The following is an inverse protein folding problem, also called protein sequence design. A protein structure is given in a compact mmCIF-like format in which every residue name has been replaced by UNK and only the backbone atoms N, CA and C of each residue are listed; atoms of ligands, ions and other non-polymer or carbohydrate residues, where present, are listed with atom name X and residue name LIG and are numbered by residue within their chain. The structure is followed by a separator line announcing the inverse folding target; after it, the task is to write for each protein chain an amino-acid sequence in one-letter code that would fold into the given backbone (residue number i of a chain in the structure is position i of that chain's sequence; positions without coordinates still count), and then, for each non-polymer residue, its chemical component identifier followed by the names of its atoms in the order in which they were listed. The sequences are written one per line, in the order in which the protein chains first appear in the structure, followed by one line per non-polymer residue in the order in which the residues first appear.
data_IF_789375076743
#
_entry.id   IF_789375076743
#
_cell.length_a   1.000
_cell.length_b   1.000
_cell.length_c   1.000
_cell.angle_alpha   90.00
_cell.angle_beta   90.00
_cell.angle_gamma   90.00
#
_symmetry.space_group_name_H-M   'P 1'
#
loop_
_entity.id
_entity.type
_entity.pdbx_description
1 polymer ?
#
# COMPACT_ATOMS: atom_id res chain seq x y z
N UNK A 1 55.54 -7.18 28.40
CA UNK A 1 55.20 -7.37 27.16
C UNK A 1 53.65 -8.50 27.79
N UNK A 2 52.38 -7.97 27.37
CA UNK A 2 51.93 -7.35 26.44
C UNK A 2 50.68 -7.13 27.16
N UNK A 3 50.32 -5.63 27.40
CA UNK A 3 48.77 -5.07 27.51
C UNK A 3 48.11 -4.90 26.41
N UNK A 4 46.87 -5.65 26.59
CA UNK A 4 45.38 -5.73 25.81
C UNK A 4 44.65 -5.49 26.73
N UNK A 5 43.85 -4.22 26.34
CA UNK A 5 42.40 -3.37 26.77
C UNK A 5 41.78 -3.74 25.38
N UNK A 6 40.46 -4.26 26.02
CA UNK A 6 39.36 -4.83 24.53
C UNK A 6 38.16 -3.96 25.43
N UNK A 7 37.77 -2.86 24.58
CA UNK A 7 36.75 -1.82 25.00
C UNK A 7 35.36 -2.41 24.81
N UNK A 8 34.44 -2.43 25.26
CA UNK A 8 32.96 -3.01 25.22
C UNK A 8 32.77 -2.25 23.94
N UNK A 9 32.18 -2.99 22.74
CA UNK A 9 31.26 -2.95 21.44
C UNK A 9 29.83 -2.55 21.73
N UNK A 10 29.22 -1.81 22.31
CA UNK A 10 27.60 -0.93 22.64
C UNK A 10 27.32 -0.63 20.78
N UNK A 11 26.84 -1.57 19.89
CA UNK A 11 26.47 -1.79 18.92
C UNK A 11 24.94 -2.17 19.48
N UNK A 12 24.59 -0.71 20.14
CA UNK A 12 22.72 -0.75 20.55
C UNK A 12 22.25 -0.51 19.07
N UNK A 13 22.26 -1.65 17.99
CA UNK A 13 20.91 -1.66 17.09
C UNK A 13 19.94 -1.57 17.22
N UNK A 14 19.34 -0.35 17.14
CA UNK A 14 17.79 -0.39 17.82
C UNK A 14 16.96 -1.75 16.75
N UNK A 15 16.66 -2.40 17.47
CA UNK A 15 15.72 -4.02 17.62
C UNK A 15 14.44 -3.21 16.46
N UNK A 16 14.51 -3.25 15.48
CA UNK A 16 12.98 -3.07 14.67
C UNK A 16 11.89 -3.61 15.49
N UNK A 17 10.78 -3.87 16.65
CA UNK A 17 9.89 -3.89 16.93
C UNK A 17 9.91 -5.17 15.86
N UNK A 18 9.45 -6.82 16.33
CA UNK A 18 9.14 -7.80 15.42
C UNK A 18 7.78 -7.35 15.24
N UNK A 19 7.41 -7.26 13.99
CA UNK A 19 5.76 -7.33 13.62
C UNK A 19 5.24 -8.38 13.61
N UNK A 20 4.60 -8.64 14.56
CA UNK A 20 2.78 -9.16 14.32
C UNK A 20 2.58 -9.60 13.01
N UNK A 21 2.57 -10.47 12.04
CA UNK A 21 1.75 -10.34 11.28
C UNK A 21 0.39 -9.63 11.67
N UNK A 22 0.01 -8.33 10.09
CA UNK A 22 -0.91 -7.66 10.46
C UNK A 22 -2.42 -8.86 10.36
N UNK A 23 -2.94 -8.71 11.32
CA UNK A 23 -4.54 -9.66 11.60
C UNK A 23 -5.33 -9.16 10.00
N UNK A 24 -5.41 -10.70 9.11
CA UNK A 24 -5.98 -10.39 7.91
C UNK A 24 -6.63 -11.42 7.67
N UNK A 25 -7.80 -11.59 7.26
CA UNK A 25 -8.87 -11.99 7.07
C UNK A 25 -9.71 -12.00 5.86
N UNK A 26 -9.44 -12.40 4.67
CA UNK A 26 -10.20 -11.60 3.31
C UNK A 26 -11.90 -12.53 3.16
N UNK A 27 -12.27 -13.31 4.20
CA UNK A 27 -13.39 -13.22 4.17
C UNK A 27 -14.21 -12.90 5.18
N UNK A 28 -13.54 -11.49 5.70
CA UNK A 28 -14.64 -10.33 6.56
C UNK A 28 -14.85 -9.47 5.77
N UNK A 29 -15.68 -9.40 6.12
CA UNK A 29 -16.94 -7.68 5.84
C UNK A 29 -15.38 -6.56 5.65
N UNK A 30 -15.61 -6.27 4.21
CA UNK A 30 -14.07 -5.13 4.44
C UNK A 30 -14.21 -3.80 5.29
N UNK A 31 -15.10 -3.07 5.84
CA UNK A 31 -15.74 -2.33 6.75
C UNK A 31 -14.85 -2.88 8.13
N UNK A 32 -15.15 -3.91 8.17
CA UNK A 32 -14.55 -4.64 9.65
C UNK A 32 -12.95 -5.14 9.59
N UNK A 33 -12.99 -5.39 8.38
CA UNK A 33 -11.20 -5.62 7.93
C UNK A 33 -10.56 -4.42 7.94
N UNK A 34 -10.65 -3.61 7.21
CA UNK A 34 -9.73 -1.96 7.41
C UNK A 34 -10.02 -1.72 8.99
N UNK A 35 -10.82 -1.70 9.87
CA UNK A 35 -10.88 -1.50 11.38
C UNK A 35 -9.63 -2.02 12.11
N UNK A 36 -9.85 -3.58 11.99
CA UNK A 36 -8.63 -3.86 12.03
C UNK A 36 -7.36 -3.99 12.25
N UNK A 37 -7.27 -3.80 10.54
CA UNK A 37 -5.86 -2.94 9.72
C UNK A 37 -5.25 -1.59 10.72
N UNK A 38 -6.28 -0.65 10.83
CA UNK A 38 -6.21 0.17 11.60
C UNK A 38 -6.05 0.25 13.12
N UNK A 39 -6.58 -0.69 13.53
CA UNK A 39 -6.23 -0.73 15.30
C UNK A 39 -5.15 -1.57 15.71
N UNK A 40 -4.45 -1.87 14.59
CA UNK A 40 -3.38 -3.15 14.51
C UNK A 40 -1.85 -2.10 14.48
N UNK A 41 -2.31 -0.88 13.67
CA UNK A 41 -1.50 0.34 13.74
C UNK A 41 -0.77 1.11 14.89
N UNK A 42 0.53 1.24 14.90
CA UNK A 42 0.73 2.19 16.30
C UNK A 42 0.01 3.69 16.51
N UNK A 43 -0.27 3.36 17.81
CA UNK A 43 -1.00 5.07 17.87
C UNK A 43 -0.72 6.04 17.82
N UNK A 44 0.27 6.63 17.12
CA UNK A 44 0.57 8.02 16.62
C UNK A 44 0.00 7.63 15.39
N UNK A 45 0.32 6.69 14.51
CA UNK A 45 -0.45 6.81 13.15
C UNK A 45 -2.06 6.60 13.02
N UNK A 46 -2.42 5.90 14.17
CA UNK A 46 -4.06 5.98 14.33
C UNK A 46 -4.47 7.54 14.38
N UNK A 47 -4.13 8.07 15.07
CA UNK A 47 -3.98 9.54 15.73
C UNK A 47 -4.18 10.49 14.20
N UNK A 48 -2.98 10.10 13.48
CA UNK A 48 -3.06 10.85 12.48
C UNK A 48 -4.06 10.53 11.30
N UNK A 49 -4.29 9.37 11.00
CA UNK A 49 -5.54 8.58 10.47
C UNK A 49 -6.76 9.02 10.68
N UNK A 50 -6.98 9.62 11.79
CA UNK A 50 -8.38 10.26 12.16
C UNK A 50 -8.20 11.51 12.12
N UNK A 51 -7.32 12.13 11.78
CA UNK A 51 -7.35 13.44 12.66
C UNK A 51 -7.19 14.33 10.41
N UNK A 52 -6.65 13.29 10.01
CA UNK A 52 -7.03 13.61 8.18
C UNK A 52 -7.96 14.25 7.88
N UNK A 53 -8.22 15.27 6.57
CA UNK A 53 -8.93 15.88 6.18
C UNK A 53 -9.29 15.04 4.46
N UNK A 54 -10.64 14.69 4.58
CA UNK A 54 -11.04 14.30 3.33
C UNK A 54 -11.53 15.75 2.65
N UNK A 55 -10.76 15.79 1.00
CA UNK A 55 -12.01 16.22 0.24
C UNK A 55 -12.25 15.49 -0.51
N UNK A 56 -13.16 16.45 -1.77
CA UNK A 56 -13.93 15.85 -2.67
C UNK A 56 -13.69 16.76 -3.96
N UNK A 57 -13.82 16.13 -4.87
CA UNK A 57 -13.62 17.07 -6.31
C UNK A 57 -13.97 16.03 -7.55
N UNK A 58 -14.24 16.68 -8.38
CA UNK A 58 -14.72 16.34 -9.60
C UNK A 58 -14.18 15.89 -10.36
N UNK A 59 -13.17 14.61 -10.94
CA UNK A 59 -12.55 14.16 -11.60
C UNK A 59 -13.41 14.60 -13.12
N UNK A 60 -12.81 15.10 -14.15
CA UNK A 60 -12.66 15.59 -16.08
C UNK A 60 -11.96 14.43 -16.26
N UNK A 61 -11.98 14.05 -17.31
CA UNK A 61 -11.23 13.35 -18.42
C UNK A 61 -11.34 13.49 -19.38
N UNK A 62 -11.05 13.86 -20.51
CA UNK A 62 -10.84 13.78 -22.36
C UNK A 62 -12.44 13.64 -22.88
N UNK A 63 -12.80 12.90 -22.00
CA UNK A 63 -14.29 12.35 -22.37
C UNK A 63 -15.26 13.17 -21.33
N UNK A 64 -14.98 14.22 -20.32
CA UNK A 64 -15.87 14.42 -19.79
C UNK A 64 -16.15 14.25 -18.53
N UNK A 65 -16.76 14.34 -17.70
CA UNK A 65 -17.29 13.81 -16.42
C UNK A 65 -16.82 12.28 -16.02
N UNK A 66 -15.81 12.39 -15.17
CA UNK A 66 -15.23 10.85 -14.99
C UNK A 66 -16.00 9.92 -13.61
N UNK A 67 -15.50 10.97 -12.60
CA UNK A 67 -16.03 10.66 -11.21
C UNK A 67 -15.91 11.66 -10.12
N UNK A 68 -16.36 11.20 -9.08
CA UNK A 68 -16.02 12.21 -7.85
C UNK A 68 -14.81 11.43 -6.93
N UNK A 69 -13.85 11.96 -6.65
CA UNK A 69 -12.20 11.50 -6.28
C UNK A 69 -12.58 12.03 -4.67
N UNK A 70 -12.72 11.06 -4.15
CA UNK A 70 -11.65 11.52 -2.80
C UNK A 70 -10.49 11.52 -2.35
N UNK A 71 -9.98 12.90 -2.06
CA UNK A 71 -8.58 13.12 -1.66
C UNK A 71 -8.36 13.11 -0.25
N UNK A 72 -7.58 11.87 0.84
CA UNK A 72 -7.26 12.36 1.56
C UNK A 72 -5.76 13.01 1.88
N UNK A 73 -5.88 14.45 2.56
CA UNK A 73 -4.35 14.59 3.52
C UNK A 73 -3.91 14.62 4.59
N UNK A 74 -2.80 14.43 4.89
CA UNK A 74 -2.64 14.29 6.20
C UNK A 74 -3.13 15.95 7.35
N UNK A 75 -3.02 15.48 8.52
CA UNK A 75 -2.86 16.83 9.25
C UNK A 75 -1.84 17.47 9.51
N UNK A 76 -1.30 18.77 9.79
CA UNK A 76 -0.22 19.46 10.33
C UNK A 76 0.41 18.49 11.25
N UNK A 77 1.58 18.81 11.17
CA UNK A 77 2.14 18.13 12.47
C UNK A 77 2.98 16.84 12.30
N UNK A 78 3.11 16.06 11.05
CA UNK A 78 3.38 14.96 10.40
C UNK A 78 5.03 15.53 10.83
N UNK A 79 5.89 14.49 11.49
CA UNK A 79 7.06 14.58 11.48
C UNK A 79 7.74 13.18 11.09
N UNK A 80 9.05 13.45 10.92
CA UNK A 80 10.04 12.53 9.97
C UNK A 80 9.91 11.26 10.77
N UNK A 81 9.37 11.02 12.07
CA UNK A 81 9.10 10.11 12.68
C UNK A 81 7.78 9.12 12.42
N UNK A 82 7.07 9.68 12.34
CA UNK A 82 5.41 9.65 11.46
C UNK A 82 5.94 8.88 10.05
N UNK A 83 6.62 9.57 9.31
CA UNK A 83 6.52 9.37 8.16
C UNK A 83 7.65 7.50 8.13
N UNK A 84 8.80 7.72 9.05
CA UNK A 84 8.94 6.37 9.08
C UNK A 84 8.47 5.03 9.87
N UNK A 85 7.48 5.15 10.50
CA UNK A 85 6.60 4.47 10.68
C UNK A 85 5.50 4.12 9.97
N UNK A 86 4.77 4.88 8.81
CA UNK A 86 4.20 4.53 8.01
C UNK A 86 4.68 4.27 6.54
N UNK A 87 5.83 4.27 6.59
CA UNK A 87 6.70 3.76 5.44
C UNK A 87 6.56 2.53 5.94
N UNK A 88 6.77 1.68 7.60
CA UNK A 88 6.89 0.48 7.46
C UNK A 88 5.82 -0.06 7.64
N UNK A 89 4.72 0.66 7.98
CA UNK A 89 2.73 -0.35 8.15
C UNK A 89 2.78 -0.30 6.43
N UNK A 90 3.04 0.31 5.96
CA UNK A 90 2.96 0.30 4.52
C UNK A 90 3.88 -1.12 3.67
N UNK A 91 4.80 -0.92 3.92
CA UNK A 91 5.62 -2.30 3.54
C UNK A 91 4.83 -3.28 3.87
N UNK A 92 4.49 -3.44 4.93
CA UNK A 92 4.05 -4.62 5.58
C UNK A 92 2.34 -4.87 4.78
N UNK A 93 1.60 -4.03 4.40
CA UNK A 93 0.39 -4.45 4.27
C UNK A 93 0.57 -4.67 2.24
N UNK A 94 1.62 -4.01 1.66
CA UNK A 94 2.38 -4.00 0.60
C UNK A 94 2.36 -5.37 0.34
N UNK A 95 3.12 -5.64 1.10
CA UNK A 95 4.32 -7.07 0.93
C UNK A 95 3.10 -7.91 1.48
N UNK A 96 2.51 -8.24 2.10
CA UNK A 96 1.52 -9.26 2.80
C UNK A 96 0.15 -9.44 2.08
N UNK A 97 -0.40 -8.20 2.08
CA UNK A 97 -2.28 -8.34 1.76
C UNK A 97 -2.10 -8.05 0.33
N UNK A 98 -1.76 -6.60 -0.04
CA UNK A 98 -2.08 -6.20 -1.42
C UNK A 98 -0.89 -7.01 -2.67
N UNK A 99 0.01 -7.32 -2.36
CA UNK A 99 0.95 -8.22 -3.06
C UNK A 99 0.10 -9.01 -4.02
N UNK A 100 1.00 -8.29 -5.28
CA UNK A 100 0.17 -9.40 -6.65
C UNK A 100 0.32 -10.69 -6.51
N UNK A 101 -0.94 -11.48 -6.95
CA UNK A 101 -0.80 -13.01 -7.28
C UNK A 101 -0.08 -13.53 -8.51
N UNK A 102 0.49 -15.25 -7.87
CA UNK A 102 1.34 -15.47 -8.91
C UNK A 102 0.59 -15.86 -10.10
N UNK A 103 1.45 -15.47 -11.55
CA UNK A 103 0.61 -15.96 -12.50
C UNK A 103 -0.12 -17.51 -12.93
N UNK A 104 1.12 -18.57 -11.78
CA UNK A 104 0.43 -19.61 -11.29
C UNK A 104 -1.45 -19.66 -10.39
N UNK A 105 -1.15 -19.07 -9.85
CA UNK A 105 -2.55 -18.47 -9.14
C UNK A 105 -3.40 -18.38 -10.04
N UNK A 106 -3.35 -17.05 -10.81
CA UNK A 106 -4.30 -16.46 -11.82
C UNK A 106 -5.00 -17.21 -12.69
N UNK A 107 -3.96 -18.67 -13.44
CA UNK A 107 -4.24 -18.78 -14.70
C UNK A 107 -5.08 -20.13 -13.95
N UNK A 108 -4.88 -20.80 -12.71
CA UNK A 108 -5.76 -21.90 -12.39
C UNK A 108 -6.82 -20.85 -12.48
N UNK A 109 -7.12 -19.93 -11.44
CA UNK A 109 -8.38 -19.29 -11.30
C UNK A 109 -9.61 -19.40 -11.86
N UNK A 110 -8.48 -18.57 -12.93
CA UNK A 110 -9.06 -17.88 -14.15
C UNK A 110 -10.22 -18.96 -14.86
N UNK A 111 -9.12 -19.89 -15.43
CA UNK A 111 -9.84 -21.17 -15.89
C UNK A 111 -10.75 -21.90 -15.00
N UNK A 112 -10.97 -22.38 -13.74
CA UNK A 112 -11.79 -23.12 -12.83
C UNK A 112 -12.63 -21.97 -13.06
N UNK A 113 -12.75 -20.82 -13.17
CA UNK A 113 -14.10 -19.41 -13.26
C UNK A 113 -14.85 -20.26 -14.09
N UNK A 114 -14.16 -20.10 -15.22
CA UNK A 114 -14.36 -20.41 -16.77
C UNK A 114 -15.40 -21.47 -17.22
N UNK A 115 -14.83 -22.56 -16.67
CA UNK A 115 -15.09 -23.94 -16.52
C UNK A 115 -16.70 -24.00 -15.78
N UNK A 116 -16.92 -23.22 -15.23
CA UNK A 116 -18.62 -23.31 -14.46
C UNK A 116 -19.60 -22.46 -15.63
N UNK A 117 -18.77 -21.80 -16.71
CA UNK A 117 -19.47 -21.21 -17.71
C UNK A 117 -19.11 -21.35 -19.35
N UNK A 118 -19.02 -22.87 -19.71
CA UNK A 118 -18.34 -23.46 -20.82
C UNK A 118 -18.82 -22.55 -22.26
N UNK A 119 -17.96 -22.34 -22.79
CA UNK A 119 -18.57 -21.38 -24.37
C UNK A 119 -18.61 -22.14 -25.36
N UNK A 120 -19.56 -22.02 -26.29
CA UNK A 120 -19.80 -23.26 -26.92
C UNK A 120 -19.01 -23.10 -28.58
N UNK A 121 -18.26 -24.30 -28.49
CA UNK A 121 -17.31 -24.51 -29.58
C UNK A 121 -16.15 -23.76 -29.38
N UNK A 122 -15.17 -23.31 -28.53
CA UNK A 122 -14.31 -22.97 -27.82
C UNK A 122 -13.27 -23.85 -27.69
N UNK A 123 -12.22 -24.12 -28.55
CA UNK A 123 -11.14 -24.93 -28.27
C UNK A 123 -10.37 -25.00 -26.75
N UNK A 124 -9.70 -26.34 -26.23
CA UNK A 124 -9.16 -25.56 -24.90
C UNK A 124 -7.83 -25.19 -25.08
N UNK A 125 -7.29 -24.70 -26.23
CA UNK A 125 -6.06 -24.05 -26.73
C UNK A 125 -6.49 -22.36 -26.58
N UNK A 126 -8.06 -22.15 -27.09
CA UNK A 126 -8.17 -20.81 -27.17
C UNK A 126 -8.58 -20.29 -25.81
N UNK A 127 -9.45 -21.66 -24.86
CA UNK A 127 -9.40 -21.44 -23.56
C UNK A 127 -7.93 -20.91 -22.63
N UNK A 128 -7.17 -21.26 -23.09
CA UNK A 128 -6.24 -21.20 -22.12
C UNK A 128 -5.22 -19.82 -22.57
N UNK A 129 -5.03 -19.19 -24.09
CA UNK A 129 -5.20 -18.24 -24.33
C UNK A 129 -5.81 -16.42 -23.85
N UNK A 130 -7.06 -17.07 -23.81
CA UNK A 130 -7.91 -16.12 -22.89
C UNK A 130 -7.47 -15.88 -21.50
N UNK A 131 -7.43 -17.06 -20.55
CA UNK A 131 -6.93 -17.15 -19.42
C UNK A 131 -5.67 -16.90 -18.73
N UNK A 132 -4.85 -16.85 -20.02
CA UNK A 132 -3.17 -15.72 -20.21
C UNK A 132 -3.74 -14.21 -20.29
N UNK A 133 -4.18 -13.85 -21.16
CA UNK A 133 -4.97 -12.22 -21.29
C UNK A 133 -5.10 -12.00 -19.97
N UNK A 134 -6.60 -13.04 -19.47
CA UNK A 134 -7.02 -12.11 -17.92
C UNK A 134 -6.18 -12.44 -17.07
N UNK A 135 -4.78 -13.26 -16.97
CA UNK A 135 -3.99 -13.14 -15.95
C UNK A 135 -3.13 -11.96 -16.01
N UNK A 136 -2.52 -11.73 -17.46
CA UNK A 136 -1.97 -9.99 -17.29
C UNK A 136 -2.71 -9.28 -16.84
N UNK A 137 -3.99 -8.98 -17.20
CA UNK A 137 -5.12 -7.73 -16.77
C UNK A 137 -5.30 -7.71 -15.31
N UNK A 138 -5.18 -9.03 -14.44
CA UNK A 138 -5.94 -9.21 -13.44
C UNK A 138 -4.26 -9.42 -12.17
N UNK A 139 -3.38 -8.80 -12.97
CA UNK A 139 -2.24 -9.19 -12.16
C UNK A 139 -1.87 -8.51 -11.12
N UNK A 140 -2.19 -7.03 -10.97
CA UNK A 140 -2.22 -5.96 -10.44
C UNK A 140 -2.84 -6.27 -9.09
N UNK A 141 -3.72 -7.57 -8.83
CA UNK A 141 -4.81 -7.59 -7.80
C UNK A 141 -3.83 -9.07 -7.61
N UNK A 142 -4.15 -9.08 -5.25
CA UNK A 142 -3.84 -9.73 -5.12
C UNK A 142 -4.74 -11.17 -5.03
N UNK A 143 -3.96 -12.35 -4.53
CA UNK A 143 -4.67 -13.92 -4.68
C UNK A 143 -5.78 -13.93 -4.41
N UNK A 144 -5.97 -13.37 -3.04
CA UNK A 144 -7.80 -12.98 -2.33
C UNK A 144 -8.60 -12.48 -2.65
N UNK A 145 -7.90 -11.22 -3.59
CA UNK A 145 -8.93 -10.53 -4.03
C UNK A 145 -9.94 -10.96 -5.41
N UNK A 146 -8.93 -11.66 -6.12
CA UNK A 146 -9.17 -12.54 -7.19
C UNK A 146 -10.19 -14.06 -6.87
N UNK A 147 -9.54 -14.39 -5.63
CA UNK A 147 -10.79 -15.84 -5.18
C UNK A 147 -11.42 -15.49 -4.56
N UNK A 148 -12.11 -13.89 -4.53
CA UNK A 148 -13.16 -13.26 -3.62
C UNK A 148 -14.38 -12.78 -5.06
N UNK A 149 -13.55 -12.55 -6.06
CA UNK A 149 -13.99 -11.85 -7.09
C UNK A 149 -15.09 -13.17 -7.94
N UNK A 150 -13.98 -13.74 -7.95
CA UNK A 150 -14.67 -15.40 -8.74
C UNK A 150 -15.36 -16.02 -7.87
N UNK A 151 -15.18 -16.45 -6.31
CA UNK A 151 -16.46 -16.58 -5.84
C UNK A 151 -17.93 -15.94 -5.47
N UNK A 152 -17.56 -14.65 -5.35
CA UNK A 152 -19.01 -13.62 -5.53
C UNK A 152 -20.03 -13.86 -6.99
N UNK A 153 -18.65 -13.90 -8.27
CA UNK A 153 -19.64 -13.88 -9.11
C UNK A 153 -20.22 -15.53 -9.42
N UNK A 154 -19.38 -16.45 -9.55
CA UNK A 154 -20.32 -17.76 -9.60
C UNK A 154 -21.68 -18.03 -8.49
N UNK A 155 -21.75 -17.48 -7.29
CA UNK A 155 -22.68 -17.23 -6.18
C UNK A 155 -23.53 -16.64 -6.80
N UNK A 156 -23.61 -15.32 -7.76
CA UNK A 156 -24.81 -14.08 -7.90
C UNK A 156 -25.24 -14.14 -9.35
N UNK A 157 -24.23 -14.34 -10.08
CA UNK A 157 -24.53 -14.38 -11.49
C UNK A 157 -24.37 -15.38 -12.45
N UNK A 158 -25.63 -15.83 -13.45
CA UNK A 158 -25.52 -16.93 -14.36
C UNK A 158 -25.05 -16.86 -15.31
N UNK A 159 -24.43 -16.01 -15.65
CA UNK A 159 -23.63 -15.89 -17.20
C UNK A 159 -22.06 -15.83 -16.94
N UNK A 160 -21.36 -16.11 -18.11
CA UNK A 160 -20.11 -15.84 -18.06
C UNK A 160 -19.45 -14.56 -17.84
N UNK A 161 -18.72 -14.22 -17.06
CA UNK A 161 -18.25 -12.97 -16.98
C UNK A 161 -17.44 -12.57 -18.06
N UNK A 162 -17.23 -11.04 -17.91
CA UNK A 162 -16.16 -10.56 -19.33
C UNK A 162 -14.92 -10.39 -17.79
N UNK A 163 -14.15 -9.98 -18.43
CA UNK A 163 -12.90 -9.66 -17.69
C UNK A 163 -13.10 -8.12 -16.90
N UNK A 164 -13.63 -7.14 -17.28
CA UNK A 164 -14.03 -5.86 -17.26
C UNK A 164 -14.37 -6.25 -15.80
N UNK A 165 -15.61 -7.12 -15.41
CA UNK A 165 -16.69 -7.38 -14.52
C UNK A 165 -15.43 -8.10 -13.11
N UNK A 166 -15.00 -9.15 -13.49
CA UNK A 166 -13.86 -9.90 -12.88
C UNK A 166 -12.89 -8.42 -11.77
N UNK A 167 -12.42 -7.95 -12.85
CA UNK A 167 -11.26 -6.53 -12.69
C UNK A 167 -12.08 -5.62 -11.59
N UNK A 168 -13.61 -4.92 -11.96
CA UNK A 168 -14.24 -4.24 -10.80
C UNK A 168 -14.50 -4.92 -9.43
N UNK A 169 -15.07 -6.42 -9.61
CA UNK A 169 -15.33 -6.92 -8.37
C UNK A 169 -13.51 -6.99 -7.27
N UNK A 170 -12.49 -6.85 -8.34
CA UNK A 170 -11.38 -6.93 -7.93
C UNK A 170 -11.15 -6.00 -6.62
N UNK A 171 -10.97 -4.98 -7.65
CA UNK A 171 -11.00 -3.57 -7.44
C UNK A 171 -11.98 -3.08 -6.19
N UNK A 172 -13.36 -3.67 -5.78
CA UNK A 172 -13.86 -3.83 -5.14
C UNK A 172 -13.35 -4.06 -3.91
N UNK A 173 -13.06 -5.43 -4.11
CA UNK A 173 -13.00 -6.52 -3.02
C UNK A 173 -11.56 -5.77 -2.01
N UNK A 174 -10.27 -4.79 -2.55
CA UNK A 174 -9.41 -4.41 -2.17
C UNK A 174 -9.20 -2.90 -1.68
N UNK A 175 -10.39 -2.06 -2.29
CA UNK A 175 -11.08 -0.83 -1.99
C UNK A 175 -10.06 -0.23 -1.08
N UNK A 176 -10.42 -0.71 0.45
CA UNK A 176 -10.02 -0.34 1.81
C UNK A 176 -8.97 -0.39 2.26
N UNK A 177 -8.57 -1.78 1.81
CA UNK A 177 -6.94 -1.71 1.87
C UNK A 177 -5.78 -0.78 0.89
N UNK A 178 -6.41 -0.81 -0.15
CA UNK A 178 -5.71 0.71 -1.01
C UNK A 178 -5.87 2.02 -0.73
N UNK A 179 -6.63 2.37 -0.05
CA UNK A 179 -7.30 3.31 0.56
C UNK A 179 -6.17 3.80 1.83
N UNK A 180 -6.57 2.87 2.61
CA UNK A 180 -5.32 2.67 3.91
C UNK A 180 -4.05 2.84 3.36
N UNK A 181 -3.33 2.26 2.46
CA UNK A 181 -2.48 2.00 1.88
C UNK A 181 -1.96 3.55 1.49
N UNK A 182 -2.84 4.28 0.18
CA UNK A 182 -2.86 5.47 -0.20
C UNK A 182 -2.49 6.36 1.13
N UNK A 183 -3.23 6.50 2.37
CA UNK A 183 -2.94 7.24 3.34
C UNK A 183 -1.93 7.15 3.97
N UNK A 184 -1.21 6.21 4.04
CA UNK A 184 0.08 5.98 4.54
C UNK A 184 0.87 6.15 4.22
N UNK A 185 0.88 6.07 2.58
CA UNK A 185 2.14 6.95 1.72
C UNK A 185 1.81 8.24 2.10
N UNK A 186 0.95 8.76 1.96
CA UNK A 186 0.42 10.38 2.07
C UNK A 186 1.24 10.64 3.30
N UNK A 187 1.01 10.06 4.54
CA UNK A 187 2.10 10.38 5.76
C UNK A 187 3.35 10.38 5.76
N UNK A 188 3.58 9.45 5.08
CA UNK A 188 5.01 9.26 4.47
C UNK A 188 5.76 10.07 4.23
N UNK A 189 5.49 10.86 2.71
CA UNK A 189 5.90 11.87 2.26
C UNK A 189 5.39 13.21 2.88
N UNK A 190 4.26 13.37 3.60
CA UNK A 190 4.02 14.99 4.23
C UNK A 190 5.40 14.42 5.19
N UNK A 191 5.78 13.69 6.02
CA UNK A 191 6.68 13.56 7.13
C UNK A 191 8.26 13.27 6.58
N UNK A 192 8.81 12.91 5.06
CA UNK A 192 9.75 13.52 4.87
C UNK A 192 9.81 15.04 4.50
N UNK A 193 8.84 15.34 3.64
CA UNK A 193 9.04 17.11 3.12
C UNK A 193 9.02 17.95 4.48
N UNK A 194 8.61 17.84 5.65
CA UNK A 194 8.81 18.16 7.18
C UNK A 194 10.64 18.16 7.42
N UNK A 195 11.02 16.81 7.37
CA UNK A 195 12.72 17.13 7.59
C UNK A 195 13.12 17.46 6.78
N UNK A 196 13.04 17.70 5.35
CA UNK A 196 14.20 18.54 4.44
C UNK A 196 14.25 19.82 4.89
N UNK A 197 12.76 20.16 5.04
CA UNK A 197 12.82 22.00 5.70
C UNK A 197 13.52 22.40 6.63
N UNK A 198 13.31 21.39 7.94
CA UNK A 198 13.96 21.78 9.10
C UNK A 198 15.47 21.96 9.20
N UNK A 199 15.93 20.73 7.57
CA UNK A 199 17.35 20.25 7.86
C UNK A 199 17.85 21.68 7.63
N UNK A 200 16.96 22.27 6.43
CA UNK A 200 18.08 23.42 5.87
C UNK A 200 18.08 24.80 6.52
N UNK A 201 17.59 24.67 7.42
CA UNK A 201 17.70 25.80 9.17
C UNK A 201 19.40 25.64 9.88
N UNK A 202 19.30 24.43 10.11
CA UNK A 202 20.50 23.79 10.96
C UNK A 202 22.02 23.49 10.40
N UNK A 203 22.15 24.20 9.64
CA UNK A 203 23.29 24.64 8.84
C UNK A 203 23.71 25.74 9.68
N UNK A 204 24.92 25.77 10.65
CA UNK A 204 25.96 26.41 11.48
C UNK A 204 26.81 26.94 10.93
N UNK A 205 26.43 28.79 10.66
CA UNK A 205 27.49 29.35 9.87
C UNK A 205 29.15 29.42 10.29
N UNK A 206 29.85 28.64 10.30
CA UNK A 206 31.64 29.12 11.01
C UNK A 206 31.12 30.48 10.80
N UNK A 207 31.43 31.01 12.19
CA UNK A 207 32.11 32.39 12.30
C UNK A 207 33.66 32.06 12.37
N UNK A 208 33.87 32.73 10.90
CA UNK A 208 35.63 33.09 10.67
C UNK A 208 35.92 34.10 11.27
N UNK A 209 36.60 33.94 12.11
CA UNK A 209 37.48 34.75 12.99
C UNK A 209 38.34 35.30 11.99
N UNK A 210 38.69 36.49 11.61
CA UNK A 210 39.52 37.28 10.96
C UNK A 210 40.12 38.14 11.70
N UNK A 211 41.27 37.83 12.68
CA UNK A 211 42.08 38.66 13.08
C UNK A 211 42.89 39.84 12.02
N UNK A 212 43.10 40.94 11.76
CA UNK A 212 43.53 41.59 11.44
C UNK A 212 44.44 42.63 11.91
N UNK A 213 45.78 42.35 12.26
CA UNK A 213 46.62 42.89 13.08
C UNK A 213 47.53 44.21 11.87
N UNK A 214 47.10 45.49 12.28
CA UNK A 214 48.30 46.40 11.59
C UNK A 214 48.31 47.54 12.39
N UNK A 215 49.13 48.29 13.47
CA UNK A 215 49.41 48.78 13.91
C UNK A 215 50.92 49.39 13.01
N UNK A 216 50.71 50.56 12.62
CA UNK A 216 52.01 51.37 12.54
C UNK A 216 52.97 51.82 13.50
#
# INVERSE_FOLDING_TARGET
MSNLHQFPTTSSAAAAPPGLPLPFDPAMAPALRNRMLREALPEPLQRLLDRGQVGRHSRFTEDGFADVVEDWTPPDGVTPRHAALARHALSEIADTILAPASANHLLGRVLALLSHFPAKATSPEVEQLLAMDWADDLGEFPAWAIDQAARRWRRTRKWRPSIAEIRGLCEEACAEENALAARLRAIAMAGERAGETGSTTGAVRPVLASAMRRMR
#
